data_IF_202633510379
#
_entry.id   IF_202633510379
#
_cell.length_a   1.000
_cell.length_b   1.000
_cell.length_c   1.000
_cell.angle_alpha   90.00
_cell.angle_beta   90.00
_cell.angle_gamma   90.00
#
_symmetry.space_group_name_H-M   'P 1'
#
loop_
_entity.id
_entity.type
_entity.pdbx_description
1 polymer ?
#
# COMPACT_ATOMS: atom_id res chain seq x y z
N UNK A 1 -47.40 -57.75 -3.53
CA UNK A 1 -47.01 -56.25 -3.32
C UNK A 1 -47.72 -54.96 -4.15
N UNK A 2 -47.95 -54.03 -3.07
CA UNK A 2 -48.99 -53.36 -3.49
C UNK A 2 -48.67 -52.58 -3.83
N UNK A 3 -49.20 -51.85 -5.56
CA UNK A 3 -48.91 -50.68 -5.85
C UNK A 3 -48.97 -49.92 -5.24
N UNK A 4 -49.76 -49.29 -3.91
CA UNK A 4 -49.99 -48.10 -3.06
C UNK A 4 -48.68 -48.28 -2.30
N UNK A 5 -48.02 -49.45 -1.81
CA UNK A 5 -46.71 -49.66 -1.24
C UNK A 5 -45.35 -49.19 -2.02
N UNK A 6 -45.53 -49.37 -3.30
CA UNK A 6 -44.49 -49.20 -3.96
C UNK A 6 -44.20 -47.24 -4.30
N UNK A 7 -46.08 -46.62 -4.34
CA UNK A 7 -45.54 -45.59 -4.83
C UNK A 7 -45.29 -44.55 -3.51
N UNK A 8 -45.95 -45.26 -2.24
CA UNK A 8 -45.24 -44.37 -1.09
C UNK A 8 -43.62 -44.62 -0.52
N UNK A 9 -42.86 -45.08 -1.15
CA UNK A 9 -41.65 -45.90 -0.87
C UNK A 9 -40.80 -44.97 -2.23
N UNK A 10 -41.94 -44.23 -3.24
CA UNK A 10 -40.99 -43.37 -4.43
C UNK A 10 -41.42 -42.40 -3.70
N UNK A 11 -42.24 -41.70 -2.88
CA UNK A 11 -42.65 -40.28 -2.02
C UNK A 11 -41.60 -40.21 -1.29
N UNK A 12 -40.89 -40.89 -0.50
CA UNK A 12 -39.71 -40.79 0.40
C UNK A 12 -38.61 -41.07 -0.17
N UNK A 13 -38.59 -41.41 -1.50
CA UNK A 13 -37.09 -40.93 -2.33
C UNK A 13 -37.42 -40.01 -3.21
N UNK A 14 -37.76 -38.91 -2.73
CA UNK A 14 -37.59 -37.31 -3.44
C UNK A 14 -36.23 -36.98 -2.93
N UNK A 15 -35.29 -37.22 -3.76
CA UNK A 15 -33.69 -36.79 -3.55
C UNK A 15 -33.87 -35.31 -3.79
N UNK A 16 -33.87 -34.49 -2.27
CA UNK A 16 -33.87 -32.83 -2.51
C UNK A 16 -32.22 -33.22 -2.93
N UNK A 17 -32.30 -32.78 -3.91
CA UNK A 17 -30.32 -32.74 -4.62
C UNK A 17 -30.41 -30.81 -3.47
N UNK A 18 -29.74 -31.00 -2.73
CA UNK A 18 -29.08 -30.00 -1.77
C UNK A 18 -27.98 -29.12 -2.66
N UNK A 19 -28.72 -28.07 -2.95
CA UNK A 19 -28.32 -27.19 -4.22
C UNK A 19 -27.23 -26.45 -2.73
N UNK A 20 -26.14 -26.10 -3.41
CA UNK A 20 -25.17 -25.22 -2.97
C UNK A 20 -24.26 -24.91 -3.12
N UNK A 21 -23.26 -24.27 -3.16
CA UNK A 21 -22.05 -23.44 -3.67
C UNK A 21 -20.94 -23.51 -2.55
N UNK A 22 -19.76 -23.53 -3.04
CA UNK A 22 -17.92 -23.58 -2.86
C UNK A 22 -17.69 -22.11 -3.13
N UNK A 23 -17.03 -21.22 -2.33
CA UNK A 23 -16.16 -20.37 -2.83
C UNK A 23 -15.15 -20.39 -2.52
N UNK A 24 -14.09 -19.49 -2.60
CA UNK A 24 -12.70 -19.34 -2.14
C UNK A 24 -11.78 -17.69 -2.14
N UNK A 25 -11.58 -17.05 -1.08
CA UNK A 25 -10.75 -16.33 -1.07
C UNK A 25 -9.03 -16.23 -1.50
N UNK A 26 -8.48 -15.76 -2.69
CA UNK A 26 -7.38 -15.80 -3.45
C UNK A 26 -6.63 -14.80 -3.09
N UNK A 27 -5.28 -14.94 -2.86
CA UNK A 27 -4.38 -13.40 -3.39
C UNK A 27 -4.24 -12.80 -1.50
N UNK A 28 -4.84 -13.23 -0.24
CA UNK A 28 -4.57 -13.34 0.88
C UNK A 28 -2.58 -13.80 1.05
N UNK A 29 -2.13 -12.38 1.10
CA UNK A 29 -0.32 -12.39 1.17
C UNK A 29 -0.12 -13.49 2.99
N UNK A 30 0.86 -13.85 3.21
CA UNK A 30 0.96 -15.01 3.89
C UNK A 30 1.50 -14.15 4.88
N UNK A 31 1.43 -14.36 6.13
CA UNK A 31 2.36 -14.28 6.77
C UNK A 31 3.84 -13.32 7.43
N UNK A 32 4.43 -14.59 6.74
CA UNK A 32 5.41 -14.79 6.71
C UNK A 32 6.62 -13.89 5.88
N UNK A 33 5.80 -13.33 4.64
CA UNK A 33 6.68 -12.74 3.34
C UNK A 33 6.83 -11.41 3.66
N UNK A 34 5.21 -10.33 3.83
CA UNK A 34 5.22 -9.13 3.43
C UNK A 34 4.89 -7.97 4.25
N UNK A 35 3.55 -8.31 5.43
CA UNK A 35 3.01 -7.44 5.65
C UNK A 35 4.20 -6.78 7.28
N UNK A 36 4.58 -8.31 7.73
CA UNK A 36 5.49 -7.71 8.89
C UNK A 36 6.86 -7.21 8.97
N UNK A 37 7.32 -7.51 7.39
CA UNK A 37 9.33 -7.14 7.34
C UNK A 37 8.89 -5.60 7.02
N UNK A 38 7.72 -5.24 6.50
CA UNK A 38 7.57 -3.83 5.70
C UNK A 38 7.22 -2.83 6.82
N UNK A 39 6.99 -3.12 7.92
CA UNK A 39 6.07 -1.90 8.70
C UNK A 39 6.18 -1.64 10.04
N UNK A 40 7.11 -3.18 10.56
CA UNK A 40 6.95 -3.03 12.03
C UNK A 40 6.13 -3.15 12.95
N UNK A 41 4.91 -3.85 12.33
CA UNK A 41 3.15 -4.14 12.92
C UNK A 41 3.19 -5.26 13.90
N UNK A 42 3.09 -5.28 14.92
CA UNK A 42 2.58 -6.18 15.84
C UNK A 42 1.07 -6.26 15.86
N UNK A 43 0.87 -7.62 15.50
CA UNK A 43 -0.30 -7.89 15.05
C UNK A 43 -1.02 -8.55 16.40
N UNK A 44 -2.19 -8.32 17.20
CA UNK A 44 -2.16 -8.95 18.60
C UNK A 44 -2.97 -10.72 18.51
N UNK A 45 -3.18 -11.08 17.14
CA UNK A 45 -4.00 -11.70 16.79
C UNK A 45 -3.52 -13.12 15.87
N UNK A 46 -1.93 -12.92 15.61
CA UNK A 46 -1.05 -14.30 14.99
C UNK A 46 -1.88 -14.67 14.06
N UNK A 47 -1.45 -15.52 13.10
CA UNK A 47 -1.68 -16.82 11.90
C UNK A 47 -3.14 -16.97 11.71
N UNK A 48 -4.05 -15.95 12.26
CA UNK A 48 -5.76 -16.76 12.08
C UNK A 48 -6.10 -15.55 11.47
N UNK A 49 -6.01 -15.04 10.48
CA UNK A 49 -7.00 -14.46 9.75
C UNK A 49 -8.02 -14.70 9.12
N UNK A 50 -8.46 -15.96 8.83
CA UNK A 50 -9.61 -16.87 8.07
C UNK A 50 -10.68 -16.74 9.86
N UNK A 51 -11.03 -16.75 10.93
CA UNK A 51 -11.85 -16.21 11.97
C UNK A 51 -12.29 -15.16 11.75
N UNK A 52 -11.50 -14.05 11.26
CA UNK A 52 -11.86 -12.52 11.37
C UNK A 52 -12.07 -12.29 9.78
N UNK A 53 -12.63 -13.40 8.97
CA UNK A 53 -13.29 -12.71 7.87
C UNK A 53 -14.89 -13.73 7.70
N UNK A 54 -16.01 -12.42 7.92
CA UNK A 54 -17.33 -13.47 7.77
C UNK A 54 -17.65 -12.93 6.39
N UNK A 55 -18.72 -14.68 6.31
CA UNK A 55 -19.21 -14.24 5.15
C UNK A 55 -20.11 -14.70 5.58
N UNK A 56 -21.55 -13.82 4.63
CA UNK A 56 -23.03 -14.09 5.43
C UNK A 56 -23.94 -14.03 3.91
N UNK A 57 -24.82 -14.78 4.29
CA UNK A 57 -25.68 -15.01 2.76
C UNK A 57 -26.89 -14.23 3.69
N UNK A 58 -27.51 -13.45 3.09
CA UNK A 58 -28.98 -13.02 3.13
C UNK A 58 -30.01 -12.94 2.28
N UNK A 59 -31.10 -14.29 2.71
CA UNK A 59 -32.15 -14.68 1.99
C UNK A 59 -33.13 -12.80 1.47
N UNK A 60 -32.90 -12.90 0.27
CA UNK A 60 -33.92 -11.81 0.09
C UNK A 60 -35.12 -11.40 0.71
N UNK A 61 -35.90 -12.06 1.18
CA UNK A 61 -36.82 -12.00 1.94
C UNK A 61 -36.69 -12.24 3.70
N UNK A 62 -35.69 -11.83 3.89
CA UNK A 62 -35.16 -12.39 5.51
C UNK A 62 -33.94 -11.73 6.06
N UNK A 63 -34.08 -10.90 7.25
CA UNK A 63 -32.91 -10.09 7.70
C UNK A 63 -31.77 -11.36 8.45
N UNK A 64 -32.21 -12.37 8.63
CA UNK A 64 -31.68 -13.49 8.83
C UNK A 64 -30.47 -13.95 8.18
N UNK A 65 -29.37 -13.96 8.58
CA UNK A 65 -28.10 -14.41 7.26
C UNK A 65 -28.18 -15.77 7.67
N UNK A 66 -27.90 -16.80 6.96
CA UNK A 66 -26.79 -17.86 6.77
C UNK A 66 -25.68 -17.78 7.09
N UNK A 67 -24.87 -17.94 8.14
CA UNK A 67 -23.51 -17.74 7.93
C UNK A 67 -22.85 -18.93 7.49
N UNK A 68 -21.28 -18.91 7.37
CA UNK A 68 -20.86 -19.62 7.05
C UNK A 68 -18.98 -19.75 7.64
N UNK A 69 -18.28 -21.03 7.70
CA UNK A 69 -16.99 -20.91 8.63
C UNK A 69 -16.10 -20.86 7.17
N UNK A 70 -15.05 -20.23 7.24
CA UNK A 70 -13.95 -20.24 6.02
C UNK A 70 -12.91 -20.72 7.00
N UNK A 71 -11.99 -22.40 5.91
CA UNK A 71 -11.07 -23.10 6.73
C UNK A 71 -9.49 -22.34 6.36
N UNK A 72 -8.57 -22.84 6.40
CA UNK A 72 -7.57 -22.55 7.16
C UNK A 72 -6.58 -22.17 5.52
N UNK A 73 -7.58 -23.05 4.27
CA UNK A 73 -7.10 -22.50 2.99
C UNK A 73 -8.26 -21.18 2.21
N UNK A 74 -8.77 -20.52 3.17
CA UNK A 74 -9.69 -19.56 2.65
C UNK A 74 -11.24 -20.09 1.93
N UNK A 75 -11.16 -21.09 1.67
CA UNK A 75 -12.54 -22.02 1.05
C UNK A 75 -13.74 -21.72 1.98
N UNK A 76 -15.14 -21.25 1.42
CA UNK A 76 -15.97 -21.90 2.46
C UNK A 76 -16.82 -22.46 1.50
N UNK A 77 -18.14 -22.78 2.16
CA UNK A 77 -19.62 -23.59 1.01
C UNK A 77 -20.40 -22.66 1.82
N UNK A 78 -21.71 -23.04 1.05
CA UNK A 78 -23.33 -23.07 1.51
C UNK A 78 -24.13 -24.40 0.65
N UNK A 79 -24.46 -25.18 1.95
CA UNK A 79 -25.53 -26.44 1.29
C UNK A 79 -26.94 -26.57 1.79
N UNK A 80 -27.68 -26.78 0.69
CA UNK A 80 -29.00 -26.87 0.94
C UNK A 80 -29.74 -25.61 1.06
N UNK A 81 -29.14 -24.53 -0.13
CA UNK A 81 -29.94 -23.40 -0.20
C UNK A 81 -31.29 -23.87 -0.99
N UNK A 82 -31.85 -23.18 -1.01
CA UNK A 82 -33.47 -23.25 -1.00
C UNK A 82 -33.29 -22.27 -2.46
N UNK A 83 -34.19 -22.39 -3.74
CA UNK A 83 -34.71 -22.03 -5.14
C UNK A 83 -34.86 -20.34 -4.09
N UNK A 84 -34.40 -18.54 -5.07
CA UNK A 84 -34.58 -17.88 -4.88
C UNK A 84 -33.31 -16.94 -4.69
N UNK A 85 -33.24 -15.50 -4.40
CA UNK A 85 -32.32 -14.56 -4.22
C UNK A 85 -31.94 -14.53 -2.81
N UNK A 86 -30.79 -14.45 -2.79
CA UNK A 86 -30.03 -13.73 -1.76
C UNK A 86 -28.78 -12.74 -1.78
N UNK A 87 -28.20 -12.10 -1.07
CA UNK A 87 -27.16 -11.06 -1.06
C UNK A 87 -26.01 -11.86 -0.23
N UNK A 88 -25.17 -11.90 -1.12
CA UNK A 88 -24.10 -12.51 -0.07
C UNK A 88 -23.25 -11.28 0.56
N UNK A 89 -22.75 -11.17 1.50
CA UNK A 89 -21.68 -10.38 2.42
C UNK A 89 -20.68 -10.66 2.57
N UNK A 90 -19.21 -10.82 2.38
CA UNK A 90 -17.90 -10.86 2.77
C UNK A 90 -17.19 -9.62 3.30
N UNK A 91 -17.19 -9.85 4.46
CA UNK A 91 -16.37 -8.84 5.41
C UNK A 91 -15.29 -9.54 6.50
N UNK A 92 -14.40 -8.47 6.33
CA UNK A 92 -13.13 -8.69 6.97
C UNK A 92 -12.19 -7.70 7.80
N UNK A 93 -11.74 -7.83 9.19
CA UNK A 93 -11.42 -6.89 9.71
C UNK A 93 -9.76 -6.57 9.70
N UNK A 94 -9.45 -7.63 8.39
CA UNK A 94 -7.75 -7.08 8.15
C UNK A 94 -7.81 -6.56 6.68
N UNK A 95 -8.85 -7.07 5.80
CA UNK A 95 -8.41 -6.67 4.56
C UNK A 95 -9.83 -5.68 3.61
N UNK A 96 -9.58 -5.45 2.69
CA UNK A 96 -10.76 -5.10 1.81
C UNK A 96 -10.18 -6.37 0.60
N UNK A 97 -11.53 -6.72 -0.20
CA UNK A 97 -11.63 -7.50 -0.71
C UNK A 97 -12.02 -6.43 -2.39
N UNK A 98 -11.81 -6.92 -3.78
CA UNK A 98 -12.21 -6.18 -4.84
C UNK A 98 -13.58 -5.88 -5.27
N UNK A 99 -13.76 -7.14 -4.62
CA UNK A 99 -15.39 -7.15 -4.90
C UNK A 99 -15.82 -8.32 -3.78
N UNK A 100 -16.71 -7.56 -2.61
CA UNK A 100 -17.23 -7.95 -1.05
C UNK A 100 -18.73 -7.90 -1.01
N UNK A 101 -19.76 -7.96 -2.68
CA UNK A 101 -21.03 -8.20 -2.33
C UNK A 101 -21.32 -8.58 -3.67
N UNK A 102 -22.06 -10.13 -3.53
CA UNK A 102 -22.88 -10.68 -4.53
C UNK A 102 -23.96 -11.01 -4.63
N UNK A 103 -24.90 -10.61 -5.81
CA UNK A 103 -26.36 -11.24 -5.83
C UNK A 103 -26.72 -12.74 -6.20
N UNK A 104 -26.70 -13.46 -5.67
CA UNK A 104 -26.62 -15.00 -6.10
C UNK A 104 -28.51 -15.41 -6.07
N UNK A 105 -28.51 -16.03 -7.24
CA UNK A 105 -29.67 -16.86 -7.62
C UNK A 105 -29.47 -17.96 -7.56
N UNK A 106 -30.18 -18.58 -6.94
CA UNK A 106 -30.59 -20.17 -7.14
C UNK A 106 -31.73 -20.27 -7.35
N UNK A 107 -32.04 -21.30 -8.55
CA UNK A 107 -33.08 -21.89 -9.28
C UNK A 107 -32.28 -23.64 -9.09
N UNK A 108 -33.85 -24.46 -9.59
CA UNK A 108 -33.74 -26.01 -8.94
C UNK A 108 -32.46 -26.14 -9.92
N UNK A 109 -31.84 -26.02 -10.86
CA UNK A 109 -30.42 -26.48 -11.50
C UNK A 109 -29.27 -25.68 -11.64
N UNK A 110 -29.34 -24.75 -10.97
CA UNK A 110 -28.20 -24.00 -11.12
C UNK A 110 -27.68 -22.89 -10.06
N UNK A 111 -26.77 -22.25 -9.69
CA UNK A 111 -26.52 -21.24 -8.51
C UNK A 111 -25.56 -20.37 -9.80
N UNK A 112 -26.26 -18.85 -9.72
CA UNK A 112 -25.44 -18.05 -10.61
C UNK A 112 -24.99 -16.81 -9.51
N UNK A 113 -24.27 -16.34 -9.30
CA UNK A 113 -23.52 -15.07 -9.00
C UNK A 113 -23.39 -14.36 -9.85
N UNK A 114 -23.42 -12.61 -9.44
CA UNK A 114 -23.57 -11.59 -10.02
C UNK A 114 -22.78 -10.44 -9.13
N UNK A 115 -21.80 -9.90 -9.26
CA UNK A 115 -21.53 -8.67 -8.58
C UNK A 115 -22.58 -7.86 -8.03
N UNK A 116 -22.81 -7.03 -7.33
CA UNK A 116 -23.24 -6.02 -6.62
C UNK A 116 -22.93 -5.13 -5.67
N UNK A 117 -23.00 -3.94 -6.27
CA UNK A 117 -22.36 -2.81 -5.75
C UNK A 117 -22.99 -2.04 -4.47
N UNK A 118 -22.63 -1.33 -3.36
CA UNK A 118 -23.44 -1.34 -2.60
C UNK A 118 -23.99 0.16 -3.03
N UNK A 119 -25.12 0.40 -2.85
CA UNK A 119 -25.98 1.49 -2.93
C UNK A 119 -26.75 1.64 -4.29
N UNK A 120 -26.04 0.49 -4.86
CA UNK A 120 -26.56 0.43 -6.82
C UNK A 120 -27.80 -0.51 -6.27
N UNK A 121 -29.16 0.11 -7.29
CA UNK A 121 -30.50 -0.51 -7.18
C UNK A 121 -30.40 -1.78 -8.53
N UNK A 122 -29.91 -1.89 -8.70
CA UNK A 122 -29.32 -3.00 -9.57
C UNK A 122 -28.31 -3.52 -9.74
N UNK A 123 -28.12 -5.27 -9.95
CA UNK A 123 -26.49 -5.65 -9.97
C UNK A 123 -25.95 -5.69 -11.95
N UNK A 124 -24.54 -6.04 -11.42
CA UNK A 124 -24.03 -6.10 -12.89
C UNK A 124 -24.56 -7.43 -13.31
N UNK A 125 -25.60 -7.82 -14.28
CA UNK A 125 -26.05 -8.51 -15.27
C UNK A 125 -25.21 -9.17 -16.13
N UNK A 126 -23.43 -8.84 -16.51
CA UNK A 126 -22.78 -9.05 -17.60
C UNK A 126 -21.57 -9.81 -16.71
N UNK A 127 -21.71 -9.79 -15.12
CA UNK A 127 -20.56 -10.31 -14.70
C UNK A 127 -21.18 -11.46 -14.10
N UNK A 128 -22.37 -12.62 -14.44
CA UNK A 128 -22.86 -13.51 -14.21
C UNK A 128 -21.98 -15.30 -14.19
N UNK A 129 -21.47 -15.43 -12.88
CA UNK A 129 -20.95 -16.54 -12.93
C UNK A 129 -21.37 -17.81 -12.14
N UNK A 130 -21.54 -19.00 -13.29
CA UNK A 130 -22.43 -20.25 -13.13
C UNK A 130 -21.16 -21.19 -11.87
N UNK A 131 -21.65 -21.22 -10.73
CA UNK A 131 -21.20 -22.04 -9.53
C UNK A 131 -21.49 -23.31 -9.40
N UNK A 132 -21.91 -24.04 -10.29
CA UNK A 132 -22.00 -25.61 -10.23
C UNK A 132 -20.67 -26.24 -9.96
N UNK A 133 -20.16 -25.82 -10.97
CA UNK A 133 -18.65 -26.63 -11.46
C UNK A 133 -17.21 -25.51 -10.74
N UNK A 134 -17.66 -24.55 -10.64
CA UNK A 134 -16.09 -23.18 -10.34
C UNK A 134 -16.70 -22.52 -9.18
N UNK A 135 -15.93 -22.45 -8.17
CA UNK A 135 -16.05 -21.88 -7.01
C UNK A 135 -16.53 -20.00 -7.14
N UNK A 136 -17.23 -19.71 -6.73
CA UNK A 136 -17.18 -18.19 -6.37
C UNK A 136 -15.65 -17.58 -6.08
N UNK A 137 -14.83 -16.98 -6.89
CA UNK A 137 -13.41 -16.89 -6.61
C UNK A 137 -13.57 -15.39 -6.06
N UNK A 138 -12.54 -14.78 -4.98
CA UNK A 138 -12.81 -13.74 -4.08
C UNK A 138 -11.41 -13.09 -3.72
N UNK A 139 -11.23 -11.77 -5.01
CA UNK A 139 -9.97 -11.61 -4.84
C UNK A 139 -9.31 -10.27 -3.95
N UNK A 140 -8.56 -10.94 -2.91
CA UNK A 140 -7.61 -9.65 -2.02
C UNK A 140 -7.57 -8.50 -2.93
N UNK A 141 -7.68 -7.40 -1.84
CA UNK A 141 -7.54 -5.89 -2.46
C UNK A 141 -5.95 -5.40 -1.95
N UNK A 142 -6.10 -5.64 -0.89
CA UNK A 142 -5.28 -4.41 0.16
C UNK A 142 -5.41 -4.71 1.50
N UNK A 143 -4.25 -4.64 2.57
CA UNK A 143 -5.03 -4.82 3.67
C UNK A 143 -5.44 -3.56 4.37
N UNK A 144 -6.59 -3.62 5.30
CA UNK A 144 -6.95 -2.55 5.94
C UNK A 144 -5.99 -1.73 7.15
N UNK A 145 -5.62 -0.36 6.80
CA UNK A 145 -5.25 0.25 7.92
C UNK A 145 -6.02 1.27 8.82
N UNK A 146 -5.87 0.88 10.03
CA UNK A 146 -6.61 1.63 11.22
C UNK A 146 -5.93 2.82 11.92
N UNK A 147 -4.63 2.92 11.60
CA UNK A 147 -3.97 4.08 12.01
C UNK A 147 -3.49 5.05 10.92
N UNK A 148 -3.72 5.60 11.34
CA UNK A 148 -3.84 7.01 10.64
C UNK A 148 -2.05 7.80 10.92
N UNK A 149 -1.39 7.35 9.74
CA UNK A 149 0.05 7.93 10.34
C UNK A 149 -0.01 9.49 10.86
N UNK A 150 0.43 9.68 11.23
CA UNK A 150 0.37 11.81 11.79
C UNK A 150 1.93 12.01 11.05
N UNK A 151 2.66 11.43 10.29
CA UNK A 151 3.53 11.97 8.94
C UNK A 151 2.80 11.46 7.61
N UNK A 152 2.49 13.13 7.23
CA UNK A 152 1.86 12.84 5.85
C UNK A 152 2.88 11.98 4.75
N UNK A 153 3.01 11.64 3.72
CA UNK A 153 3.85 11.03 2.75
C UNK A 153 5.21 11.87 2.76
N UNK A 154 6.37 11.57 2.53
CA UNK A 154 7.59 12.24 1.96
C UNK A 154 7.20 13.56 1.30
N UNK A 155 6.33 13.65 0.64
CA UNK A 155 6.08 14.40 -0.29
C UNK A 155 5.46 15.44 0.19
N UNK A 156 4.44 15.32 1.09
CA UNK A 156 3.62 16.17 2.15
C UNK A 156 4.72 17.14 2.95
N UNK A 157 5.87 16.30 3.33
CA UNK A 157 6.97 16.58 4.40
C UNK A 157 7.46 17.10 3.96
N UNK A 158 7.81 16.96 2.62
CA UNK A 158 9.08 18.41 1.29
C UNK A 158 7.60 19.12 1.09
N UNK A 159 6.93 19.18 0.94
CA UNK A 159 5.85 19.90 0.67
C UNK A 159 5.16 21.21 1.59
N UNK A 160 5.29 20.67 2.49
CA UNK A 160 4.87 21.63 3.93
C UNK A 160 6.16 21.39 4.20
N UNK A 161 7.69 21.35 4.19
CA UNK A 161 9.25 22.20 4.44
C UNK A 161 9.22 23.70 4.60
N UNK A 162 10.37 24.18 4.48
CA UNK A 162 11.11 25.25 4.35
C UNK A 162 11.26 25.13 2.97
N UNK A 163 11.58 24.33 2.13
CA UNK A 163 11.95 23.88 0.72
C UNK A 163 10.77 23.37 -0.02
N UNK A 164 9.08 23.55 0.51
CA UNK A 164 7.94 23.17 0.09
C UNK A 164 7.60 24.45 -1.02
N UNK A 165 8.07 25.64 -0.90
CA UNK A 165 8.08 26.41 -1.31
C UNK A 165 8.96 26.23 -3.02
N UNK A 166 9.85 25.97 -3.17
CA UNK A 166 10.69 25.55 -4.16
C UNK A 166 9.94 24.87 -5.06
N UNK A 167 9.22 23.71 -4.29
CA UNK A 167 8.80 22.59 -5.13
C UNK A 167 7.26 22.88 -5.52
N UNK A 168 6.86 23.96 -4.71
CA UNK A 168 5.53 24.65 -5.44
C UNK A 168 5.41 25.42 -6.44
N UNK A 169 6.61 25.76 -7.01
CA UNK A 169 6.54 26.81 -8.40
C UNK A 169 7.49 25.98 -9.00
N UNK A 170 7.32 25.88 -10.85
CA UNK A 170 7.72 25.10 -11.72
C UNK A 170 9.29 26.01 -11.68
N UNK A 171 9.09 27.28 -12.13
CA UNK A 171 10.11 27.69 -12.34
C UNK A 171 11.42 27.74 -11.20
N UNK A 172 10.69 27.68 -10.19
CA UNK A 172 11.82 27.90 -8.87
C UNK A 172 12.29 26.41 -8.60
N UNK A 173 11.45 25.51 -9.25
CA UNK A 173 11.87 23.66 -8.96
C UNK A 173 13.27 23.74 -10.06
N UNK A 174 12.84 24.46 -11.30
CA UNK A 174 14.17 24.12 -12.27
C UNK A 174 15.12 24.96 -11.77
N UNK A 175 15.26 26.28 -11.19
CA UNK A 175 16.61 26.94 -10.84
C UNK A 175 16.90 26.24 -9.63
N UNK A 176 16.43 25.58 -9.05
CA UNK A 176 16.86 25.20 -7.46
C UNK A 176 17.67 23.59 -8.32
N UNK A 177 17.01 22.98 -9.13
CA UNK A 177 17.83 21.66 -9.55
C UNK A 177 18.95 21.92 -10.57
N UNK A 178 19.12 23.20 -11.10
CA UNK A 178 20.31 23.59 -11.90
C UNK A 178 20.99 23.96 -10.70
N UNK A 179 21.04 24.33 -10.13
CA UNK A 179 22.30 25.12 -8.76
C UNK A 179 22.45 23.53 -8.33
N UNK A 180 21.43 22.19 -7.78
CA UNK A 180 21.97 21.84 -7.32
C UNK A 180 22.69 21.05 -8.27
N UNK A 181 22.49 20.94 -8.91
CA UNK A 181 23.61 20.20 -10.30
C UNK A 181 25.11 20.68 -10.39
N UNK A 182 25.13 22.14 -10.30
CA UNK A 182 25.99 22.90 -10.61
C UNK A 182 26.70 22.35 -8.92
N UNK A 183 26.50 22.25 -7.90
CA UNK A 183 27.07 22.43 -6.58
C UNK A 183 27.36 20.64 -6.73
N UNK A 184 26.56 19.98 -7.35
CA UNK A 184 27.16 18.26 -7.28
C UNK A 184 27.95 18.03 -8.05
N UNK A 185 27.83 18.73 -9.63
CA UNK A 185 28.87 18.46 -10.39
C UNK A 185 30.21 17.97 -10.25
N UNK A 186 30.58 18.31 -9.31
CA UNK A 186 32.27 18.50 -8.94
C UNK A 186 32.20 17.10 -8.33
N UNK A 187 31.50 16.81 -7.44
CA UNK A 187 31.56 16.37 -6.10
C UNK A 187 31.58 14.20 -7.09
N UNK A 188 30.50 14.53 -7.82
CA UNK A 188 29.79 13.40 -8.60
C UNK A 188 31.67 12.90 -9.44
N UNK A 189 31.98 13.61 -10.51
CA UNK A 189 32.83 13.56 -11.49
C UNK A 189 34.29 13.52 -10.34
N UNK A 190 34.41 13.39 -9.59
CA UNK A 190 35.44 13.27 -8.46
C UNK A 190 35.10 11.49 -8.03
N UNK A 191 34.30 11.32 -7.73
CA UNK A 191 33.65 9.95 -7.77
C UNK A 191 34.14 8.97 -8.78
N UNK A 192 33.33 9.71 -10.25
CA UNK A 192 33.28 8.28 -11.28
C UNK A 192 34.71 8.67 -12.09
N UNK A 193 35.35 9.74 -12.07
CA UNK A 193 36.78 9.98 -12.92
C UNK A 193 37.20 10.90 -12.21
N UNK A 194 38.64 10.23 -11.39
CA UNK A 194 39.39 11.22 -10.54
C UNK A 194 40.67 12.42 -11.32
N UNK A 195 40.70 11.91 -12.55
CA UNK A 195 41.87 12.60 -13.55
C UNK A 195 40.82 13.66 -14.55
N UNK A 196 39.74 13.53 -14.36
CA UNK A 196 38.55 14.54 -15.34
C UNK A 196 38.42 15.81 -14.26
N UNK A 197 38.09 15.05 -12.98
CA UNK A 197 38.04 16.14 -11.98
C UNK A 197 39.35 16.93 -11.44
N UNK A 198 40.71 16.89 -11.88
CA UNK A 198 41.58 17.32 -11.75
C UNK A 198 41.63 18.15 -12.67
N UNK A 199 41.82 17.95 -13.95
CA UNK A 199 41.72 18.62 -15.22
C UNK A 199 41.04 20.03 -15.04
N UNK A 200 39.49 19.56 -14.49
CA UNK A 200 38.74 20.61 -14.42
C UNK A 200 38.49 21.80 -13.53
N UNK A 201 39.55 21.10 -12.34
CA UNK A 201 39.92 22.20 -11.34
C UNK A 201 41.07 22.88 -11.59
N UNK A 202 42.00 22.37 -12.52
CA UNK A 202 42.90 23.23 -12.75
C UNK A 202 42.71 24.29 -14.00
N UNK A 203 41.54 23.95 -14.91
CA UNK A 203 40.86 25.11 -15.69
C UNK A 203 39.80 26.10 -14.88
N UNK A 204 39.37 25.85 -13.61
CA UNK A 204 38.59 26.58 -13.08
C UNK A 204 40.15 27.69 -12.43
N UNK A 205 41.39 26.84 -11.83
CA UNK A 205 42.45 27.73 -11.62
C UNK A 205 42.29 28.71 -12.15
N UNK A 206 43.08 28.30 -13.31
CA UNK A 206 43.39 28.94 -14.37
C UNK A 206 42.19 30.23 -15.49
N UNK A 207 41.73 29.86 -15.30
CA UNK A 207 40.31 30.77 -15.60
C UNK A 207 39.73 31.78 -14.78
N UNK A 208 40.05 31.54 -13.16
CA UNK A 208 39.99 32.32 -12.31
C UNK A 208 41.40 33.45 -12.20
N UNK A 209 42.71 32.10 -12.16
CA UNK A 209 43.98 33.28 -12.37
C UNK A 209 44.06 34.09 -13.49
N UNK A 210 43.16 33.64 -14.91
CA UNK A 210 43.25 34.71 -15.73
C UNK A 210 42.38 35.99 -15.68
N UNK A 211 41.08 35.54 -14.79
CA UNK A 211 40.25 37.01 -14.39
C UNK A 211 40.82 37.56 -13.52
N UNK A 212 41.97 37.24 -12.39
CA UNK A 212 42.67 38.29 -12.05
C UNK A 212 43.75 38.91 -12.53
N UNK A 213 43.97 38.71 -13.61
CA UNK A 213 44.67 39.52 -14.25
C UNK A 213 46.09 39.27 -13.80
N UNK A 214 47.41 38.97 -14.67
CA UNK A 214 48.41 39.03 -14.74
C UNK A 214 49.46 40.39 -13.94
N UNK A 215 49.35 40.80 -12.54
CA UNK A 215 50.88 41.47 -11.93
C UNK A 215 51.46 41.01 -11.20
N UNK A 216 52.37 40.26 -12.19
CA UNK A 216 53.47 39.89 -11.92
C UNK A 216 54.65 41.19 -11.57
N UNK A 217 54.40 41.50 -10.55
CA UNK A 217 55.32 43.00 -10.52
C UNK A 217 56.80 41.61 -9.43
N UNK A 218 57.66 41.58 -10.14
CA UNK A 218 58.68 41.09 -9.26
C UNK A 218 59.63 41.95 -8.10
N UNK A 219 59.44 41.40 -7.02
CA UNK A 219 60.08 42.35 -6.11
C UNK A 219 60.58 41.42 -5.14
N UNK A 220 61.63 40.80 -5.21
CA UNK A 220 62.75 39.92 -4.42
C UNK A 220 62.75 41.51 -3.31
N UNK A 221 62.55 41.48 -2.25
CA UNK A 221 63.10 42.53 -1.29
C UNK A 221 62.81 41.58 0.28
N UNK A 222 63.42 40.76 0.65
CA UNK A 222 63.65 40.79 2.63
C UNK A 222 62.53 41.12 3.33
N UNK A 223 62.94 39.50 3.83
CA UNK A 223 62.34 39.69 5.26
C UNK A 223 62.57 41.08 6.46
N UNK A 224 61.49 41.43 6.67
CA UNK A 224 61.61 41.81 8.65
C UNK A 224 59.95 41.32 9.15
N UNK A 225 60.66 40.34 10.14
CA UNK A 225 59.60 40.19 11.11
C UNK A 225 59.94 41.35 12.19
N UNK A 226 58.23 41.59 12.30
CA UNK A 226 58.29 42.25 13.78
C UNK A 226 56.68 41.78 14.36
N UNK A 227 57.13 40.86 15.42
CA UNK A 227 56.21 40.29 16.38
C UNK A 227 55.94 41.70 17.43
N UNK A 228 54.94 42.57 17.76
CA UNK A 228 54.24 42.97 18.68
C UNK A 228 52.70 42.47 18.65
N UNK A 229 51.75 41.63 19.85
CA UNK A 229 52.45 42.28 20.99
C UNK A 229 50.74 42.42 21.94
N UNK A 230 50.52 41.05 22.43
CA UNK A 230 49.44 41.12 23.64
C UNK A 230 48.57 42.34 23.38
N UNK A 231 47.49 41.57 23.49
CA UNK A 231 46.02 42.38 24.76
C UNK A 231 44.97 41.30 24.97
N UNK A 232 44.94 40.29 25.75
CA UNK A 232 43.96 39.82 26.32
C UNK A 232 43.59 40.63 27.74
N UNK A 233 42.42 40.54 28.16
CA UNK A 233 41.44 40.64 29.26
C UNK A 233 40.37 39.44 29.09
N UNK A 234 41.51 38.79 30.81
CA UNK A 234 40.17 37.88 31.06
C UNK A 234 39.23 38.10 32.11
N UNK A 235 38.20 37.71 31.60
CA UNK A 235 37.23 37.34 32.84
C UNK A 235 36.59 38.40 34.07
N UNK A 236 35.40 38.11 33.93
CA UNK A 236 34.50 37.82 35.15
C UNK A 236 32.93 36.91 35.08
N UNK A 237 32.68 36.58 36.12
CA UNK A 237 32.36 35.70 36.44
C UNK A 237 30.60 35.57 36.60
N UNK A 238 29.64 34.68 36.19
CA UNK A 238 28.40 34.32 37.60
C UNK A 238 27.02 35.01 36.87
N UNK A 239 26.42 34.69 36.30
CA UNK A 239 25.07 34.20 37.15
C UNK A 239 23.86 33.55 36.48
N UNK A 240 23.76 32.39 37.39
CA UNK A 240 22.78 31.24 37.30
C UNK A 240 21.32 31.71 37.69
N UNK A 241 20.51 31.73 37.08
CA UNK A 241 18.75 31.51 37.53
C UNK A 241 17.96 30.70 36.76
N UNK A 242 17.90 29.52 36.61
CA UNK A 242 16.38 29.42 37.40
C UNK A 242 15.14 29.32 37.20
#
# INVERSE_FOLDING_TARGET
>A
MNISTLSYIFYLISFTLALGFKGKIEGIPSINDELFKTKNKIIPNGNNYNNRIKIDLYPANSANPIPTIIDSKYNFKFNSLKPGEYDLIVNSYDFNFEKNRFKIIANDESIIAYENNLGSESFNVTSGIELKEKPLVINYFNTKEFYQYSGGSFQDMIMNSPFGFVFKNRTVTIIFSVCVAIMAAPYILQFLNPEFAAELNEIQVKAAKERLGEKVVDNDSEIAIKSTGVNKPEGSATKKRR
#
